data_IF_603261327747
#
_entry.id   IF_603261327747
#
_cell.length_a   1.000
_cell.length_b   1.000
_cell.length_c   1.000
_cell.angle_alpha   90.00
_cell.angle_beta   90.00
_cell.angle_gamma   90.00
#
_symmetry.space_group_name_H-M   'P 1'
#
loop_
_entity.id
_entity.type
_entity.pdbx_description
1 polymer ?
#
# COMPACT_ATOMS: atom_id res chain seq x y z
N UNK A 1 5.63 -11.10 -8.18
CA UNK A 1 6.76 -11.11 -7.61
C UNK A 1 6.06 -10.35 -6.51
N UNK A 2 5.09 -11.12 -5.57
CA UNK A 2 4.13 -10.17 -4.71
C UNK A 2 4.49 -9.60 -3.06
N UNK A 3 5.15 -8.71 -3.31
CA UNK A 3 5.78 -8.39 -1.74
C UNK A 3 4.97 -7.74 -1.00
N UNK A 4 4.37 -8.91 0.01
CA UNK A 4 2.82 -7.99 1.13
C UNK A 4 3.69 -7.77 2.05
N UNK A 5 4.67 -6.60 2.30
CA UNK A 5 4.98 -5.74 3.40
C UNK A 5 4.15 -4.96 3.54
N UNK A 6 2.85 -4.98 3.76
CA UNK A 6 2.01 -3.85 3.25
C UNK A 6 1.04 -3.15 4.35
N UNK A 7 0.41 -3.63 5.20
CA UNK A 7 -0.34 -3.15 6.19
C UNK A 7 0.07 -2.68 7.14
N UNK A 8 1.53 -2.88 7.78
CA UNK A 8 2.20 -2.33 8.53
C UNK A 8 2.02 -0.95 8.90
N UNK A 9 2.18 0.17 7.97
CA UNK A 9 2.57 1.36 7.61
C UNK A 9 1.34 1.72 7.42
N UNK A 10 -0.35 1.65 7.41
CA UNK A 10 -1.32 2.34 7.35
C UNK A 10 -1.52 3.10 8.60
N UNK A 11 -0.64 2.69 9.55
CA UNK A 11 -0.72 3.38 10.95
C UNK A 11 0.46 4.29 11.21
N UNK A 12 1.55 4.62 10.33
CA UNK A 12 2.91 5.27 10.92
C UNK A 12 2.93 6.51 10.13
N UNK A 13 1.91 6.98 9.63
CA UNK A 13 1.65 8.42 8.44
C UNK A 13 1.10 9.45 9.19
N UNK A 14 1.65 10.30 9.34
CA UNK A 14 1.06 11.55 9.32
C UNK A 14 1.71 13.35 10.43
N UNK A 15 3.13 12.99 10.37
CA UNK A 15 3.88 13.49 11.51
C UNK A 15 4.28 15.39 10.82
N UNK A 16 4.56 15.40 9.82
CA UNK A 16 5.06 16.15 8.97
C UNK A 16 4.69 17.56 8.39
N UNK A 17 3.52 17.47 9.01
CA UNK A 17 2.38 18.70 7.87
C UNK A 17 2.16 19.87 8.31
N UNK A 18 2.59 20.18 10.10
CA UNK A 18 1.93 21.88 9.95
C UNK A 18 2.53 22.40 9.09
N UNK A 19 4.00 22.59 8.90
CA UNK A 19 4.96 23.07 8.06
C UNK A 19 4.23 23.37 6.50
N UNK A 20 3.81 22.18 5.82
CA UNK A 20 2.53 22.25 4.42
C UNK A 20 1.84 22.31 4.18
N UNK A 21 0.52 22.47 5.61
CA UNK A 21 -0.69 22.91 5.08
C UNK A 21 -0.81 24.18 4.78
N UNK A 22 -0.75 25.33 5.24
CA UNK A 22 -0.12 26.75 4.85
C UNK A 22 0.45 26.23 2.99
N UNK A 23 1.27 25.65 3.09
CA UNK A 23 1.42 25.37 0.86
C UNK A 23 0.98 24.76 0.54
N UNK A 24 -0.09 23.40 1.27
CA UNK A 24 -0.91 22.58 0.47
C UNK A 24 -2.20 22.95 0.06
N UNK A 25 -3.18 24.21 0.69
CA UNK A 25 -4.04 24.94 1.05
C UNK A 25 -4.00 25.76 -0.53
N UNK A 26 -2.61 26.21 -1.08
CA UNK A 26 -2.35 26.97 -2.16
C UNK A 26 -1.86 25.57 -3.60
N UNK A 27 -1.61 24.15 -3.01
CA UNK A 27 -1.46 23.47 -4.17
C UNK A 27 -2.84 23.02 -4.58
N UNK A 28 -4.41 22.81 -3.25
CA UNK A 28 -5.45 22.03 -3.53
C UNK A 28 -5.91 23.22 -4.84
N UNK A 29 -6.07 24.33 -4.30
CA UNK A 29 -6.37 25.15 -5.17
C UNK A 29 -5.97 24.74 -6.93
N UNK A 30 -4.57 24.56 -7.31
CA UNK A 30 -3.94 24.29 -8.17
C UNK A 30 -4.42 23.05 -9.00
N UNK A 31 -4.28 22.12 -7.65
CA UNK A 31 -4.93 20.30 -7.97
C UNK A 31 -6.42 20.44 -8.06
N UNK A 32 -6.71 21.42 -7.78
CA UNK A 32 -8.44 21.01 -7.91
C UNK A 32 -8.52 21.89 -9.13
N UNK A 33 -7.88 22.48 -9.96
CA UNK A 33 -8.10 23.34 -11.23
C UNK A 33 -7.52 22.24 -12.11
N UNK A 34 -6.27 20.82 -12.24
CA UNK A 34 -5.95 19.86 -13.12
C UNK A 34 -6.44 18.42 -12.33
N UNK A 35 -7.60 18.50 -11.12
CA UNK A 35 -8.44 16.76 -11.35
C UNK A 35 -9.16 16.95 -12.74
N UNK A 36 -8.57 16.04 -13.24
CA UNK A 36 -9.66 15.47 -14.88
C UNK A 36 -10.62 15.02 -13.94
N UNK A 37 -11.74 15.19 -14.48
CA UNK A 37 -12.92 15.05 -14.03
C UNK A 37 -12.71 13.51 -14.06
N UNK A 38 -12.86 12.92 -12.78
CA UNK A 38 -13.15 11.50 -12.51
C UNK A 38 -14.31 11.77 -12.84
N UNK A 39 -14.47 10.45 -13.98
CA UNK A 39 -15.99 10.77 -14.81
C UNK A 39 -16.92 10.21 -13.93
N UNK A 40 -18.43 10.97 -13.82
CA UNK A 40 -19.82 10.18 -13.29
C UNK A 40 -19.61 9.15 -13.71
N UNK A 41 -19.00 8.23 -14.20
CA UNK A 41 -19.55 6.61 -14.63
C UNK A 41 -19.75 6.07 -13.63
N UNK A 42 -18.79 5.86 -12.74
CA UNK A 42 -18.39 5.01 -11.26
C UNK A 42 -19.39 4.87 -10.08
N UNK A 43 -20.27 6.11 -10.09
CA UNK A 43 -21.34 6.38 -9.29
C UNK A 43 -22.27 5.09 -9.53
N UNK A 44 -23.01 4.93 -10.70
CA UNK A 44 -24.12 3.96 -11.01
C UNK A 44 -24.01 3.06 -11.61
N UNK A 45 -23.95 1.34 -11.38
CA UNK A 45 -23.33 1.05 -12.67
C UNK A 45 -24.32 -0.38 -12.81
N UNK A 46 -24.70 -1.24 -13.65
CA UNK A 46 -25.29 -2.71 -13.80
C UNK A 46 -24.59 -3.76 -14.04
N UNK A 47 -24.79 -4.70 -13.19
CA UNK A 47 -23.73 -6.04 -13.11
C UNK A 47 -24.67 -6.94 -13.36
N UNK A 48 -24.60 -7.92 -13.82
CA UNK A 48 -25.32 -9.17 -13.95
C UNK A 48 -27.18 -9.11 -13.97
N UNK A 49 -27.24 -7.46 -15.15
CA UNK A 49 -28.44 -7.02 -14.73
C UNK A 49 -29.17 -6.65 -13.17
N UNK A 50 -28.51 -6.36 -12.82
CA UNK A 50 -28.47 -5.88 -11.32
C UNK A 50 -27.89 -4.62 -10.98
N UNK A 51 -28.65 -3.73 -10.42
CA UNK A 51 -28.18 -1.95 -10.21
C UNK A 51 -27.64 -1.92 -8.98
N UNK A 52 -26.29 -1.09 -9.11
CA UNK A 52 -25.57 -1.07 -8.34
C UNK A 52 -25.33 0.39 -7.35
N UNK A 53 -25.22 1.28 -6.89
CA UNK A 53 -24.64 2.39 -6.24
C UNK A 53 -23.38 2.58 -5.86
N UNK A 54 -22.22 3.64 -6.14
CA UNK A 54 -20.59 3.61 -5.13
C UNK A 54 -21.53 3.84 -3.69
N UNK A 55 -20.51 3.24 -3.35
CA UNK A 55 -20.66 3.25 -1.70
C UNK A 55 -19.42 4.51 -1.54
N UNK A 56 -20.30 5.68 -0.83
CA UNK A 56 -19.29 6.89 -0.68
C UNK A 56 -18.90 6.58 0.64
N UNK A 57 -18.88 5.87 1.67
CA UNK A 57 -18.39 5.56 2.63
C UNK A 57 -17.51 4.65 2.60
N UNK A 58 -16.89 4.43 1.57
CA UNK A 58 -15.61 3.99 1.10
C UNK A 58 -14.12 4.78 1.51
N UNK A 59 -13.19 4.35 2.50
CA UNK A 59 -11.88 4.94 2.02
C UNK A 59 -11.00 4.44 1.82
N UNK A 60 -9.96 4.30 0.48
CA UNK A 60 -9.14 3.94 -0.09
C UNK A 60 -7.78 4.69 0.48
N UNK A 61 -6.82 4.03 0.77
CA UNK A 61 -5.33 4.59 1.26
C UNK A 61 -4.43 3.65 0.05
N UNK A 62 -3.54 4.13 -0.46
CA UNK A 62 -2.83 3.23 -1.31
C UNK A 62 -1.58 3.11 -0.28
N UNK A 63 -0.79 2.02 -0.01
CA UNK A 63 -0.08 1.51 0.20
C UNK A 63 1.30 1.21 -0.03
N UNK A 64 2.03 1.51 -0.35
CA UNK A 64 3.82 1.00 -1.02
C UNK A 64 4.95 1.14 -0.84
N UNK A 65 5.63 -0.17 -0.93
CA UNK A 65 7.12 -0.01 -0.61
C UNK A 65 7.86 0.27 -1.98
N UNK A 66 9.06 0.63 -2.02
CA UNK A 66 10.26 0.92 -2.85
C UNK A 66 11.06 0.51 -2.58
N UNK A 67 11.83 0.55 -3.54
CA UNK A 67 13.07 -0.55 -3.74
C UNK A 67 13.87 0.27 -3.51
N UNK A 68 14.30 1.20 -2.67
CA UNK A 68 15.16 1.82 -2.49
C UNK A 68 15.41 1.88 -1.04
N UNK A 69 16.65 2.70 -0.56
CA UNK A 69 17.55 2.79 0.86
C UNK A 69 17.49 4.27 1.18
N UNK A 70 18.27 4.92 2.57
CA UNK A 70 18.28 6.34 2.12
C UNK A 70 17.23 6.99 2.09
N UNK A 71 17.45 8.45 2.25
CA UNK A 71 15.70 9.50 1.92
C UNK A 71 15.07 9.51 0.72
N UNK A 72 14.18 9.34 1.23
CA UNK A 72 13.23 9.89 0.04
C UNK A 72 12.58 11.24 -0.33
N UNK A 73 13.34 11.45 -1.60
CA UNK A 73 13.34 12.63 -1.75
C UNK A 73 12.91 12.85 -3.23
N UNK A 74 12.17 13.93 -3.22
CA UNK A 74 11.81 14.73 -4.92
C UNK A 74 12.86 15.40 -5.02
N UNK A 75 12.85 14.90 -6.49
CA UNK A 75 14.01 15.46 -7.33
C UNK A 75 13.66 16.27 -8.54
N UNK A 76 14.38 17.30 -8.80
CA UNK A 76 14.14 18.06 -10.47
C UNK A 76 13.83 17.06 -11.53
N UNK A 77 14.96 15.85 -11.61
CA UNK A 77 15.00 15.27 -12.63
C UNK A 77 13.71 13.57 -12.73
N UNK A 78 13.07 13.84 -13.81
CA UNK A 78 11.78 12.66 -13.33
C UNK A 78 12.26 11.48 -13.95
N UNK A 79 11.72 10.30 -13.84
CA UNK A 79 12.24 8.66 -14.44
C UNK A 79 13.44 8.54 -13.67
N UNK A 80 13.82 7.64 -14.04
CA UNK A 80 15.28 6.82 -13.42
C UNK A 80 14.88 6.60 -11.56
N UNK A 81 13.70 6.17 -10.72
CA UNK A 81 13.27 6.15 -10.02
C UNK A 81 13.10 5.07 -9.36
N UNK A 82 13.21 4.53 -8.04
CA UNK A 82 13.22 2.99 -7.53
C UNK A 82 11.89 2.52 -8.05
N UNK A 83 11.41 1.37 -8.21
CA UNK A 83 10.45 1.00 -8.80
C UNK A 83 9.62 0.59 -7.34
N UNK A 84 7.93 0.87 -7.40
CA UNK A 84 7.23 0.45 -6.52
C UNK A 84 6.70 -1.35 -6.26
N UNK A 85 7.28 -2.03 -5.56
CA UNK A 85 7.88 -3.61 -5.42
C UNK A 85 6.82 -4.11 -4.35
N UNK A 86 6.22 -3.10 -3.67
CA UNK A 86 5.28 -3.90 -2.84
C UNK A 86 3.51 -3.13 -2.84
N UNK A 87 2.51 -3.61 -3.83
CA UNK A 87 1.26 -2.33 -3.87
C UNK A 87 0.40 -2.68 -3.52
N UNK A 88 -0.29 -2.46 -2.41
CA UNK A 88 -1.50 -2.38 -1.68
C UNK A 88 -2.55 -1.42 -1.81
N UNK A 89 -3.83 -1.70 -2.06
CA UNK A 89 -5.19 -1.27 -1.82
C UNK A 89 -5.80 -1.53 -0.60
N UNK A 90 -5.60 -0.69 0.13
CA UNK A 90 -6.89 -0.53 1.73
C UNK A 90 -7.87 0.23 1.16
N UNK A 91 -8.67 -0.63 1.83
CA UNK A 91 -9.99 -0.44 1.66
C UNK A 91 -11.03 -0.54 2.86
N UNK A 92 -11.59 1.14 3.44
CA UNK A 92 -12.28 0.47 4.25
C UNK A 92 -13.53 1.28 4.70
N UNK A 93 -14.29 0.00 4.92
CA UNK A 93 -16.37 0.41 5.00
C UNK A 93 -16.58 0.78 6.35
N UNK A 94 -16.64 2.19 6.47
CA UNK A 94 -16.96 2.82 7.47
C UNK A 94 -18.46 2.08 8.43
N UNK A 95 -19.14 1.70 7.31
CA UNK A 95 -20.59 1.16 7.40
C UNK A 95 -20.52 -0.20 8.29
N UNK A 96 -19.80 -0.93 7.21
CA UNK A 96 -19.71 -2.30 7.58
C UNK A 96 -18.82 -2.54 8.80
N UNK A 97 -17.85 -1.71 8.77
CA UNK A 97 -16.34 -1.70 9.71
C UNK A 97 -15.75 -2.98 9.74
N UNK A 98 -15.35 -2.99 7.78
CA UNK A 98 -14.56 -4.01 6.93
C UNK A 98 -13.59 -3.47 6.46
N UNK A 99 -12.16 -3.62 7.39
CA UNK A 99 -11.58 -3.36 6.03
C UNK A 99 -10.79 -4.57 5.28
N UNK A 100 -10.29 -4.81 4.23
CA UNK A 100 -9.65 -5.32 3.56
C UNK A 100 -8.84 -4.67 2.61
N UNK A 101 -7.72 -5.53 2.39
CA UNK A 101 -6.31 -5.10 1.75
C UNK A 101 -6.16 -5.93 0.44
N UNK A 102 -6.40 -5.37 -0.68
CA UNK A 102 -6.31 -6.01 -2.14
C UNK A 102 -4.78 -6.00 -2.08
N UNK A 103 -3.76 -6.89 -2.36
CA UNK A 103 -2.38 -7.11 -3.03
C UNK A 103 -2.57 -6.67 -4.22
N UNK A 104 -1.64 -5.84 -4.84
CA UNK A 104 -1.28 -6.35 -6.37
C UNK A 104 -0.33 -6.31 -6.96
N UNK A 105 0.14 -7.15 -7.54
CA UNK A 105 1.52 -7.42 -8.44
C UNK A 105 1.99 -6.14 -8.96
N UNK A 106 2.98 -6.07 -8.87
CA UNK A 106 4.01 -4.92 -9.56
C UNK A 106 4.37 -4.98 -10.72
N UNK A 107 4.09 -6.32 -11.07
CA UNK A 107 4.45 -6.70 -12.88
C UNK A 107 3.30 -6.83 -13.86
N UNK A 108 1.67 -6.31 -12.82
CA UNK A 108 0.28 -6.07 -13.33
C UNK A 108 0.48 -4.67 -14.65
N UNK A 109 0.43 -5.37 -15.85
CA UNK A 109 -0.23 -4.60 -16.93
C UNK A 109 -1.41 -3.82 -16.55
N UNK A 110 -0.63 -2.21 -16.46
CA UNK A 110 -2.23 -1.21 -16.84
C UNK A 110 -1.67 0.08 -16.84
N UNK A 111 -2.63 1.01 -17.26
CA UNK A 111 -2.08 2.30 -18.00
C UNK A 111 -1.92 3.06 -16.64
N UNK A 112 -0.65 3.58 -17.14
CA UNK A 112 0.64 4.24 -16.15
C UNK A 112 0.78 5.71 -16.63
N UNK A 113 0.72 6.81 -15.94
CA UNK A 113 1.15 8.18 -16.81
C UNK A 113 2.92 7.91 -16.52
N UNK A 114 3.14 8.99 -17.46
CA UNK A 114 4.51 8.97 -18.13
C UNK A 114 4.85 10.27 -18.30
N UNK A 115 6.25 10.70 -17.72
CA UNK A 115 6.89 11.92 -17.82
C UNK A 115 7.98 11.70 -18.37
N UNK A 116 8.68 13.07 -19.23
CA UNK A 116 9.84 13.08 -19.74
C UNK A 116 10.53 13.58 -18.52
N UNK A 117 11.76 13.63 -18.74
CA UNK A 117 12.88 13.51 -17.60
C UNK A 117 12.91 15.22 -16.89
N UNK A 118 12.13 16.25 -18.21
CA UNK A 118 12.60 17.63 -17.02
C UNK A 118 10.53 17.85 -16.35
N UNK A 119 9.91 16.64 -16.73
CA UNK A 119 8.69 16.64 -16.05
C UNK A 119 7.59 17.38 -16.88
N UNK A 120 7.86 16.93 -18.17
CA UNK A 120 6.61 17.02 -18.57
C UNK A 120 5.74 16.03 -19.05
N UNK A 121 4.25 15.83 -18.95
CA UNK A 121 3.08 14.86 -18.86
C UNK A 121 3.46 14.63 -20.51
N UNK A 122 3.71 13.29 -20.89
CA UNK A 122 3.32 12.08 -21.84
C UNK A 122 2.14 11.73 -22.25
N UNK A 123 0.94 11.70 -21.05
CA UNK A 123 0.03 10.90 -21.27
C UNK A 123 0.28 9.43 -20.80
N UNK A 124 -0.63 8.86 -21.15
CA UNK A 124 -1.10 7.21 -20.21
C UNK A 124 0.04 6.40 -21.45
N UNK A 125 0.23 5.54 -20.80
CA UNK A 125 0.87 4.25 -21.59
C UNK A 125 1.03 2.87 -20.57
N UNK A 126 0.91 1.79 -21.74
CA UNK A 126 0.50 0.56 -20.71
C UNK A 126 1.75 0.10 -20.58
N UNK A 127 1.73 -0.49 -19.30
CA UNK A 127 3.39 -1.07 -18.81
C UNK A 127 2.86 -1.69 -17.48
N UNK A 128 4.25 -1.96 -16.68
CA UNK A 128 4.24 -2.33 -15.30
C UNK A 128 3.83 -1.34 -14.03
N UNK A 129 2.53 -1.89 -13.25
CA UNK A 129 1.79 -0.97 -12.42
C UNK A 129 3.43 -0.21 -11.30
N UNK A 130 4.36 -0.89 -10.97
CA UNK A 130 5.58 -0.51 -10.18
C UNK A 130 6.13 0.68 -11.16
N UNK A 131 5.79 0.35 -11.93
CA UNK A 131 6.68 1.61 -12.94
C UNK A 131 6.10 3.24 -12.82
N UNK A 132 4.58 3.20 -12.29
CA UNK A 132 4.44 4.37 -12.07
C UNK A 132 4.70 5.26 -11.09
N UNK A 133 5.21 4.56 -9.90
CA UNK A 133 6.48 5.39 -9.23
C UNK A 133 7.47 6.11 -9.80
N UNK A 134 8.46 5.14 -10.78
CA UNK A 134 9.58 5.51 -11.58
C UNK A 134 9.73 6.68 -12.46
N UNK A 135 8.31 6.50 -13.18
CA UNK A 135 8.59 7.86 -13.54
C UNK A 135 7.67 8.96 -13.68
N UNK A 136 7.75 9.02 -12.02
CA UNK A 136 7.84 10.58 -11.43
C UNK A 136 9.03 11.24 -10.62
N UNK A 137 8.62 11.82 -9.75
CA UNK A 137 9.64 12.89 -9.58
C UNK A 137 10.99 12.44 -8.10
N UNK A 138 10.20 11.34 -7.83
CA UNK A 138 10.73 10.25 -6.79
C UNK A 138 9.96 10.88 -5.48
N UNK A 139 8.52 12.04 -5.32
CA UNK A 139 8.28 12.49 -4.40
C UNK A 139 6.65 12.39 -4.73
N UNK A 140 6.09 13.36 -4.09
CA UNK A 140 4.61 14.04 -3.55
C UNK A 140 3.66 13.42 -5.93
N UNK A 141 4.32 13.71 -6.80
CA UNK A 141 4.41 13.16 -8.14
C UNK A 141 4.54 11.73 -8.50
N UNK A 142 5.60 11.31 -7.69
CA UNK A 142 5.44 9.89 -8.03
C UNK A 142 4.41 8.87 -7.22
N UNK A 143 4.19 9.48 -6.01
CA UNK A 143 3.27 8.80 -5.35
C UNK A 143 1.70 8.80 -5.67
N UNK A 144 1.27 9.98 -6.66
CA UNK A 144 0.12 10.29 -6.68
C UNK A 144 -0.19 9.59 -8.24
N UNK A 145 1.22 9.47 -9.32
CA UNK A 145 1.16 8.47 -10.51
C UNK A 145 0.47 7.20 -10.30
N UNK A 146 1.25 6.61 -8.96
CA UNK A 146 0.57 5.22 -8.53
C UNK A 146 -0.59 4.98 -8.30
N UNK A 147 -0.68 6.15 -7.54
CA UNK A 147 -2.63 6.34 -7.31
C UNK A 147 -3.22 6.33 -8.56
N UNK A 148 -3.27 6.89 -9.63
CA UNK A 148 -4.03 7.51 -10.70
C UNK A 148 -3.37 5.57 -11.36
N UNK A 149 -2.79 5.08 -11.37
CA UNK A 149 -2.56 3.84 -11.76
C UNK A 149 -3.39 2.72 -11.29
N UNK A 150 -3.43 2.35 -9.61
CA UNK A 150 -4.40 1.99 -8.64
C UNK A 150 -5.38 1.88 -9.87
N UNK A 151 -6.19 3.29 -9.39
CA UNK A 151 -7.20 4.19 -9.62
C UNK A 151 -7.51 3.15 -11.06
N UNK A 152 -7.35 3.75 -12.30
CA UNK A 152 -7.51 3.02 -13.84
C UNK A 152 -7.48 1.88 -13.62
N UNK A 153 -6.51 0.44 -13.14
CA UNK A 153 -6.63 -0.51 -12.98
C UNK A 153 -7.89 -0.76 -12.15
N UNK A 154 -8.76 -0.38 -11.23
CA UNK A 154 -9.86 -0.57 -10.49
C UNK A 154 -11.21 0.09 -10.95
N UNK A 155 -11.16 0.55 -12.59
CA UNK A 155 -12.10 1.39 -13.25
C UNK A 155 -12.34 2.57 -12.63
N UNK A 156 -11.82 3.43 -12.29
CA UNK A 156 -11.66 4.99 -11.79
C UNK A 156 -12.08 4.66 -10.33
N UNK A 157 -12.26 3.84 -9.93
CA UNK A 157 -12.15 4.01 -8.39
C UNK A 157 -11.41 5.24 -7.75
N UNK A 158 -11.75 6.13 -7.00
CA UNK A 158 -11.13 7.41 -6.15
C UNK A 158 -9.86 6.38 -5.52
N UNK A 159 -8.31 6.84 -5.26
CA UNK A 159 -7.41 6.18 -4.56
C UNK A 159 -6.91 7.87 -4.92
N UNK A 160 -7.22 8.27 -3.82
CA UNK A 160 -6.75 9.45 -4.05
C UNK A 160 -5.00 10.18 -1.63
N UNK A 161 -5.62 8.61 -1.67
CA UNK A 161 -4.80 9.12 -0.51
C UNK A 161 -3.60 7.89 -0.17
N UNK A 162 -2.01 8.02 -0.19
CA UNK A 162 -1.32 7.09 0.24
C UNK A 162 -0.04 7.42 1.07
N UNK A 163 0.60 6.12 1.26
CA UNK A 163 1.69 5.89 1.73
C UNK A 163 2.70 5.10 1.88
N UNK A 164 3.98 5.98 0.97
CA UNK A 164 4.90 5.24 0.18
C UNK A 164 6.57 5.36 1.25
N UNK A 165 7.02 4.27 1.57
CA UNK A 165 7.85 3.75 2.38
C UNK A 165 8.81 3.19 1.84
N UNK A 166 10.08 3.23 2.30
CA UNK A 166 11.05 2.39 1.41
C UNK A 166 11.52 1.11 2.49
N UNK A 167 12.78 0.43 2.23
CA UNK A 167 13.09 -0.66 2.99
C UNK A 167 13.72 0.11 4.30
N UNK A 168 14.41 0.98 4.52
CA UNK A 168 14.67 1.59 6.01
C UNK A 168 13.81 2.06 6.56
N UNK A 169 12.14 2.22 6.22
CA UNK A 169 11.30 2.59 7.39
C UNK A 169 10.93 1.28 8.23
N UNK A 170 11.27 -0.08 7.47
CA UNK A 170 10.88 -1.09 8.46
C UNK A 170 11.20 -1.31 10.06
N UNK A 171 12.39 -1.14 10.56
CA UNK A 171 12.13 -0.74 11.99
C UNK A 171 11.81 0.03 12.64
N UNK A 172 11.55 1.29 11.96
CA UNK A 172 10.63 2.38 12.39
C UNK A 172 8.99 2.19 12.85
N UNK A 173 8.75 1.84 11.76
CA UNK A 173 7.24 0.73 11.51
C UNK A 173 6.75 -0.10 12.67
N UNK A 174 8.18 -1.15 12.99
CA UNK A 174 7.89 -2.04 13.90
C UNK A 174 7.93 -1.45 15.59
N UNK A 175 8.61 -0.14 15.67
CA UNK A 175 8.73 0.16 17.17
C UNK A 175 7.67 1.13 17.16
N UNK A 176 6.63 1.72 16.23
CA UNK A 176 5.73 2.54 16.47
C UNK A 176 4.63 1.74 17.51
N UNK A 177 4.81 0.26 17.54
CA UNK A 177 4.11 -0.42 17.88
C UNK A 177 4.42 -1.46 19.13
N UNK A 178 5.93 -0.41 19.69
CA UNK A 178 6.68 -0.98 20.92
C UNK A 178 7.11 -2.82 20.15
N UNK A 179 6.95 -2.93 18.77
CA UNK A 179 7.31 -4.47 18.49
C UNK A 179 6.56 -5.09 17.87
N UNK A 180 6.47 -6.08 17.38
CA UNK A 180 5.58 -6.94 16.63
C UNK A 180 5.59 -8.40 17.13
N UNK A 181 4.98 -9.63 17.91
CA UNK A 181 5.28 -10.73 18.25
C UNK A 181 4.36 -11.80 16.84
N UNK A 182 4.97 -12.39 16.66
CA UNK A 182 4.83 -13.27 15.40
C UNK A 182 4.87 -14.75 16.09
N UNK A 183 3.88 -15.73 15.79
CA UNK A 183 4.17 -17.03 15.39
C UNK A 183 4.56 -17.33 14.48
N UNK A 184 6.22 -17.97 14.07
CA UNK A 184 6.69 -18.03 12.72
C UNK A 184 5.94 -19.16 11.64
N UNK A 185 5.79 -19.02 10.76
CA UNK A 185 5.03 -19.43 10.21
C UNK A 185 5.40 -20.41 9.08
N UNK A 186 6.85 -20.61 8.83
CA UNK A 186 7.52 -21.97 8.34
C UNK A 186 9.36 -21.60 9.08
N UNK A 187 10.12 -22.65 8.66
CA UNK A 187 10.99 -22.64 8.60
C UNK A 187 12.53 -22.08 7.46
N UNK A 188 11.97 -21.28 6.93
CA UNK A 188 12.52 -20.73 5.64
C UNK A 188 13.65 -20.00 6.21
N UNK A 189 13.89 -19.73 7.87
CA UNK A 189 14.75 -18.35 8.29
C UNK A 189 15.76 -19.22 9.27
N UNK A 190 15.43 -20.29 10.09
CA UNK A 190 15.62 -21.17 10.91
C UNK A 190 17.32 -21.07 10.91
N UNK A 191 18.04 -21.52 9.26
CA UNK A 191 19.04 -21.80 9.61
C UNK A 191 19.76 -20.84 10.23
N UNK A 192 19.30 -19.45 9.81
CA UNK A 192 20.09 -18.35 9.77
C UNK A 192 19.93 -17.32 10.97
N UNK A 193 18.36 -18.06 11.80
CA UNK A 193 18.18 -17.17 12.74
C UNK A 193 17.26 -18.49 13.82
N UNK A 194 18.19 -18.73 14.86
CA UNK A 194 17.59 -20.31 15.24
C UNK A 194 16.72 -20.49 15.45
N UNK A 195 15.72 -18.92 16.44
CA UNK A 195 14.63 -18.63 17.15
C UNK A 195 13.71 -18.42 15.72
N UNK A 196 13.49 -18.41 14.52
CA UNK A 196 12.60 -18.60 13.57
C UNK A 196 12.38 -19.93 13.44
N UNK A 197 12.07 -20.81 14.03
CA UNK A 197 11.67 -22.22 14.02
C UNK A 197 10.08 -22.43 13.57
N UNK A 198 9.35 -22.77 13.02
CA UNK A 198 8.08 -22.90 12.52
C UNK A 198 6.88 -22.91 14.03
N UNK A 199 6.26 -21.87 14.71
CA UNK A 199 5.57 -22.37 15.76
C UNK A 199 6.32 -22.01 16.80
N UNK A 200 7.56 -21.17 17.10
CA UNK A 200 7.82 -20.28 18.04
C UNK A 200 7.63 -18.98 17.49
N UNK A 201 7.45 -18.43 18.91
CA UNK A 201 6.86 -17.18 19.04
C UNK A 201 7.91 -16.04 19.10
N UNK A 202 8.36 -15.07 18.56
CA UNK A 202 9.32 -14.29 18.49
C UNK A 202 8.91 -12.93 18.28
N UNK A 203 9.65 -11.64 19.03
CA UNK A 203 9.00 -10.67 18.88
C UNK A 203 10.31 -9.99 18.15
N UNK A 204 9.99 -9.15 16.60
CA UNK A 204 10.44 -8.66 16.01
C UNK A 204 11.09 -7.44 16.18
N UNK A 205 12.48 -7.01 16.14
CA UNK A 205 13.25 -5.82 16.72
C UNK A 205 13.96 -5.29 15.35
N UNK A 206 14.86 -4.21 15.63
CA UNK A 206 16.01 -3.84 14.44
C UNK A 206 16.53 -4.20 13.57
N UNK A 207 16.83 -5.86 14.62
CA UNK A 207 17.75 -6.39 13.82
C UNK A 207 17.04 -7.68 12.98
N UNK A 208 16.24 -7.82 12.89
CA UNK A 208 15.65 -8.90 12.64
C UNK A 208 14.42 -8.91 11.97
N UNK A 209 13.50 -7.98 12.28
CA UNK A 209 12.84 -7.52 11.19
C UNK A 209 12.53 -7.46 9.45
N UNK A 210 13.81 -6.85 9.37
CA UNK A 210 13.52 -6.77 7.55
C UNK A 210 13.99 -7.87 6.67
N UNK A 211 15.04 -9.34 7.77
CA UNK A 211 14.76 -10.86 6.77
C UNK A 211 13.78 -11.37 7.00
N UNK A 212 12.91 -11.05 8.38
CA UNK A 212 11.51 -11.75 8.84
C UNK A 212 10.95 -11.57 7.30
N UNK A 213 10.56 -10.21 7.15
CA UNK A 213 9.83 -10.17 5.77
C UNK A 213 10.35 -9.87 4.31
N UNK A 214 11.83 -10.00 4.28
CA UNK A 214 12.06 -9.85 2.94
C UNK A 214 13.29 -11.02 2.64
N UNK A 215 13.69 -11.79 3.31
CA UNK A 215 14.73 -12.67 2.82
C UNK A 215 14.22 -14.13 2.00
N UNK A 216 14.10 -14.01 0.99
CA UNK A 216 13.88 -15.31 -0.04
C UNK A 216 14.93 -16.16 0.00
N UNK A 217 15.12 -17.46 -0.01
CA UNK A 217 16.13 -18.16 -0.54
C UNK A 217 15.52 -17.86 -2.38
N UNK A 218 16.46 -17.65 -3.19
CA UNK A 218 16.43 -17.91 -4.36
C UNK A 218 16.77 -18.62 -5.52
N UNK A 219 17.70 -19.63 -4.91
CA UNK A 219 18.37 -21.12 -4.71
C UNK A 219 17.00 -21.89 -5.07
N UNK A 220 15.72 -21.83 -4.55
CA UNK A 220 14.95 -22.72 -3.43
C UNK A 220 13.83 -22.32 -4.73
N UNK A 221 12.89 -23.07 -4.99
CA UNK A 221 11.44 -23.13 -5.58
C UNK A 221 10.79 -22.58 -4.70
N UNK A 222 9.96 -22.21 -4.97
CA UNK A 222 8.31 -21.76 -4.22
C UNK A 222 9.02 -20.66 -3.03
N UNK A 223 10.11 -20.22 -2.56
CA UNK A 223 10.47 -19.58 -1.62
C UNK A 223 9.94 -18.42 -1.25
N UNK A 224 9.13 -18.16 -2.22
CA UNK A 224 8.49 -16.91 -2.33
C UNK A 224 6.67 -17.09 -1.72
N UNK A 225 6.84 -18.10 -1.38
CA UNK A 225 4.89 -18.55 -1.04
C UNK A 225 5.76 -18.16 0.62
N UNK A 226 6.88 -18.97 1.36
CA UNK A 226 7.12 -18.54 2.99
C UNK A 226 7.36 -17.42 3.28
N UNK A 227 7.76 -16.62 2.23
CA UNK A 227 7.76 -14.86 2.32
C UNK A 227 6.69 -14.08 2.71
N UNK A 228 5.27 -14.83 2.00
CA UNK A 228 4.17 -14.31 1.84
C UNK A 228 3.53 -14.83 3.04
N UNK A 229 3.68 -15.53 3.53
CA UNK A 229 3.31 -16.23 5.07
C UNK A 229 3.65 -15.43 5.93
N UNK A 230 4.56 -14.99 5.88
CA UNK A 230 5.97 -14.69 7.09
C UNK A 230 4.90 -13.08 7.21
N UNK A 231 4.97 -12.64 6.31
CA UNK A 231 4.18 -11.08 5.69
C UNK A 231 2.84 -11.31 6.10
N UNK A 232 1.92 -12.02 5.80
CA UNK A 232 0.51 -12.06 6.34
C UNK A 232 0.38 -12.24 7.51
N UNK A 233 1.36 -12.89 8.53
CA UNK A 233 0.99 -13.47 10.01
C UNK A 233 1.97 -12.56 10.53
N UNK A 234 3.23 -11.35 9.58
CA UNK A 234 2.99 -10.38 10.57
C UNK A 234 1.84 -8.96 10.33
N UNK A 235 1.35 -8.82 9.60
CA UNK A 235 0.18 -8.29 9.47
C UNK A 235 -0.79 -8.17 10.45
N UNK A 236 -1.25 -9.39 10.01
CA UNK A 236 -2.20 -9.65 11.31
C UNK A 236 -1.90 -9.20 12.80
N UNK A 237 -0.88 -9.89 13.19
CA UNK A 237 0.07 -9.22 14.61
C UNK A 237 0.27 -7.91 14.76
N UNK A 238 0.69 -7.06 13.79
CA UNK A 238 0.52 -5.82 13.95
C UNK A 238 -0.60 -5.02 14.26
N UNK A 239 -1.85 -5.63 13.13
CA UNK A 239 -3.49 -4.77 13.82
C UNK A 239 -3.34 -5.33 14.66
N UNK A 240 -3.44 -5.98 15.10
CA UNK A 240 -4.09 -7.00 16.54
C UNK A 240 -3.01 -5.93 17.58
N UNK A 241 -1.83 -5.85 17.41
CA UNK A 241 -1.00 -5.00 18.39
C UNK A 241 -1.51 -3.33 18.58
N UNK A 242 -2.12 -2.78 17.42
CA UNK A 242 -2.72 -1.35 17.80
C UNK A 242 -4.45 -1.60 18.06
N UNK A 243 -5.09 -2.21 17.80
CA UNK A 243 -6.09 -2.38 18.66
C UNK A 243 -5.74 -2.83 20.22
N UNK A 244 -4.62 -3.16 20.51
CA UNK A 244 -4.25 -3.95 21.97
C UNK A 244 -3.74 -2.21 22.52
N UNK A 245 -3.61 -0.86 21.48
CA UNK A 245 -2.91 0.10 22.36
C UNK A 245 -3.18 0.80 23.16
N UNK A 246 -3.57 1.69 24.13
CA UNK A 246 -3.70 3.00 24.78
C UNK A 246 -4.22 3.86 24.11
N UNK A 247 -5.59 4.57 24.00
CA UNK A 247 -5.88 5.70 22.92
C UNK A 247 -4.80 6.75 23.60
N UNK A 248 -4.24 6.54 24.87
CA UNK A 248 -3.03 7.95 25.29
C UNK A 248 -1.93 7.66 23.93
N UNK A 249 -1.52 6.52 23.61
CA UNK A 249 -0.22 6.08 22.91
C UNK A 249 -0.56 5.86 21.22
N UNK A 250 -2.04 6.03 20.99
CA UNK A 250 -1.68 6.62 19.35
C UNK A 250 -1.82 8.15 19.44
N UNK A 251 -1.73 9.05 19.88
CA UNK A 251 -0.83 9.95 19.24
C UNK A 251 0.68 9.85 19.76
N UNK A 252 1.00 9.27 20.75
CA UNK A 252 2.59 9.12 20.62
C UNK A 252 2.88 8.42 19.29
N UNK A 253 2.20 7.56 19.07
CA UNK A 253 2.36 6.85 17.23
C UNK A 253 2.63 8.35 16.35
N UNK A 254 1.65 8.76 16.49
CA UNK A 254 2.00 10.02 15.33
C UNK A 254 3.25 10.63 15.52
N UNK A 255 3.16 11.51 16.97
CA UNK A 255 4.89 11.89 17.14
C UNK A 255 5.76 11.11 16.61
N UNK A 256 6.10 9.48 17.47
CA UNK A 256 6.86 9.04 16.31
C UNK A 256 7.33 9.03 15.16
N UNK A 257 6.07 9.32 14.17
CA UNK A 257 6.57 9.59 12.63
C UNK A 257 6.86 10.24 12.20
N UNK A 258 7.75 11.49 12.73
CA UNK A 258 8.94 12.59 12.61
C UNK A 258 10.31 11.59 12.70
N UNK A 259 10.25 10.90 13.12
CA UNK A 259 11.54 9.50 13.28
C UNK A 259 11.59 9.29 11.82
N UNK A 260 10.85 8.91 11.13
CA UNK A 260 10.68 8.16 10.15
C UNK A 260 10.57 8.74 8.42
N UNK A 261 10.55 10.42 8.93
CA UNK A 261 9.95 11.29 7.85
C UNK A 261 11.36 11.28 6.49
N UNK A 262 12.46 10.78 6.80
CA UNK A 262 13.23 10.76 5.84
C UNK A 262 13.08 9.57 4.77
N UNK A 263 12.17 8.37 5.33
CA UNK A 263 11.84 7.28 4.92
C UNK A 263 10.41 6.49 4.18
N UNK A 264 9.59 8.20 4.34
CA UNK A 264 8.29 7.84 4.22
C UNK A 264 7.53 9.39 2.92
N UNK A 265 6.62 8.93 2.39
CA UNK A 265 6.37 9.96 1.84
C UNK A 265 4.48 9.76 2.30
N UNK A 266 3.74 10.86 2.39
CA UNK A 266 2.42 10.89 2.35
C UNK A 266 1.65 11.49 2.05
N UNK A 267 0.17 12.07 1.87
CA UNK A 267 -0.52 13.11 1.94
C UNK A 267 -1.98 13.15 2.71
N UNK A 268 -1.64 11.60 3.77
CA UNK A 268 -2.81 11.73 4.90
C UNK A 268 -2.24 12.70 6.28
N UNK A 269 -3.25 13.17 6.80
CA UNK A 269 -3.45 14.68 7.71
C UNK A 269 -3.74 13.57 9.38
N UNK A 270 -3.09 14.53 9.97
CA UNK A 270 -2.96 13.75 11.64
C UNK A 270 -4.36 13.43 11.63
N UNK A 271 -5.99 14.53 11.39
CA UNK A 271 -6.92 13.95 11.84
C UNK A 271 -7.59 12.87 10.77
N UNK A 272 -7.22 12.78 9.78
CA UNK A 272 -7.01 11.03 9.01
C UNK A 272 -6.28 9.76 9.78
N UNK A 273 -4.98 10.12 9.61
CA UNK A 273 -4.48 9.13 10.53
C UNK A 273 -5.27 8.99 11.93
N UNK A 274 -5.46 9.67 13.03
CA UNK A 274 -6.23 9.60 13.89
C UNK A 274 -7.67 8.56 13.86
N UNK A 275 -8.30 9.47 12.95
CA UNK A 275 -9.83 8.52 12.68
C UNK A 275 -9.87 7.40 11.74
N UNK A 276 -8.77 7.03 10.86
CA UNK A 276 -7.96 5.47 10.86
C UNK A 276 -7.81 4.36 11.77
N UNK A 277 -7.14 5.13 12.57
CA UNK A 277 -6.65 4.24 13.88
C UNK A 277 -8.06 3.96 14.17
N UNK A 278 -8.41 4.70 15.07
CA UNK A 278 -10.04 4.20 15.62
C UNK A 278 -11.10 3.63 14.66
N UNK A 279 -10.54 3.49 13.61
CA UNK A 279 -11.14 2.49 12.68
C UNK A 279 -10.98 1.31 12.30
N UNK A 280 -9.78 1.40 12.49
CA UNK A 280 -8.92 -0.37 12.23
C UNK A 280 -9.27 -0.92 13.98
N UNK A 281 -8.72 0.14 15.21
CA UNK A 281 -9.29 -0.43 16.49
C UNK A 281 -10.58 -0.94 16.61
N UNK A 282 -11.94 -0.77 15.38
CA UNK A 282 -13.01 -1.34 15.70
C UNK A 282 -13.57 -2.50 14.62
N UNK A 283 -12.86 -2.64 13.29
CA UNK A 283 -12.86 -3.88 12.69
C UNK A 283 -12.37 -4.97 13.04
N UNK A 284 -13.32 -5.91 12.55
CA UNK A 284 -13.09 -7.50 12.35
C UNK A 284 -11.73 -7.92 11.58
N UNK A 285 -10.48 -8.18 11.57
CA UNK A 285 -9.58 -8.21 10.69
C UNK A 285 -9.06 -9.86 10.58
N UNK A 286 -9.08 -10.59 9.67
CA UNK A 286 -7.81 -11.34 9.76
C UNK A 286 -7.55 -11.65 8.00
N UNK A 287 -6.58 -12.97 8.31
CA UNK A 287 -5.59 -13.31 7.13
C UNK A 287 -6.99 -13.20 5.98
N UNK A 288 -8.44 -13.65 6.14
CA UNK A 288 -9.04 -13.84 4.72
C UNK A 288 -9.24 -12.30 4.34
N UNK A 289 -9.54 -11.58 4.97
CA UNK A 289 -9.25 -10.12 4.56
C UNK A 289 -8.07 -9.61 3.86
N UNK A 290 -7.04 -10.27 3.60
CA UNK A 290 -6.01 -9.73 2.89
C UNK A 290 -5.85 -10.33 1.15
N UNK A 291 -6.47 -9.77 0.51
CA UNK A 291 -7.36 -10.36 -1.20
C UNK A 291 -6.00 -10.19 -2.03
N UNK A 292 -5.26 -11.33 -2.75
CA UNK A 292 -4.96 -11.42 -3.59
C UNK A 292 -4.99 -10.75 -5.46
N UNK A 293 -4.70 -9.97 -6.02
CA UNK A 293 -5.33 -10.31 -7.06
C UNK A 293 -5.20 -11.06 -8.20
N UNK A 294 -6.36 -11.71 -8.63
CA UNK A 294 -6.09 -12.98 -8.83
C UNK A 294 -5.72 -12.61 -10.44
N UNK A 295 -5.04 -13.69 -11.41
CA UNK A 295 -4.42 -13.39 -12.68
C UNK A 295 -3.77 -14.57 -12.92
N UNK A 296 -3.02 -14.14 -14.21
CA UNK A 296 -2.39 -14.83 -15.22
C UNK A 296 -0.69 -14.68 -15.40
N UNK A 297 0.49 -14.98 -15.10
CA UNK A 297 1.76 -14.71 -15.08
C UNK A 297 2.45 -14.52 -16.86
N UNK A 298 2.78 -14.03 -17.49
CA UNK A 298 2.90 -14.03 -19.02
C UNK A 298 4.84 -13.55 -19.19
N UNK A 299 5.30 -14.38 -20.17
CA UNK A 299 6.52 -14.12 -20.57
C UNK A 299 6.62 -12.88 -20.84
N UNK A 300 7.00 -11.90 -20.90
CA UNK A 300 7.71 -10.85 -21.44
C UNK A 300 8.35 -10.19 -22.10
N UNK A 301 9.03 -9.27 -23.35
CA UNK A 301 10.48 -9.42 -23.65
C UNK A 301 11.55 -8.57 -22.47
N UNK A 302 10.99 -8.21 -21.50
CA UNK A 302 12.68 -7.79 -20.57
C UNK A 302 11.78 -8.69 -18.93
N UNK A 303 10.82 -8.66 -19.09
CA UNK A 303 10.32 -9.03 -17.46
C UNK A 303 8.95 -9.80 -17.21
N UNK A 304 8.92 -10.66 -16.53
CA UNK A 304 7.56 -11.01 -16.49
C UNK A 304 6.61 -10.26 -16.54
N UNK A 305 5.29 -10.51 -17.15
CA UNK A 305 3.74 -9.86 -17.30
C UNK A 305 2.76 -10.02 -16.54
N UNK A 306 2.26 -9.60 -15.89
CA UNK A 306 0.75 -9.72 -14.67
C UNK A 306 -0.42 -9.77 -15.42
N UNK A 307 -1.17 -10.21 -16.01
CA UNK A 307 -2.49 -9.85 -16.50
C UNK A 307 -3.89 -10.40 -15.80
N UNK A 308 -4.23 -9.09 -14.74
CA UNK A 308 -5.37 -9.57 -13.66
C UNK A 308 -6.99 -10.35 -14.69
N UNK A 309 -7.35 -11.30 -13.98
CA UNK A 309 -8.64 -11.79 -14.94
C UNK A 309 -9.71 -11.14 -14.27
N UNK A 310 -10.00 -10.19 -15.24
CA UNK A 310 -10.68 -9.22 -15.85
C UNK A 310 -12.64 -9.40 -15.07
N UNK A 311 -13.20 -10.60 -14.85
CA UNK A 311 -14.02 -11.32 -14.31
C UNK A 311 -14.19 -11.22 -13.01
N UNK A 312 -12.71 -11.15 -12.28
CA UNK A 312 -12.75 -11.45 -11.44
C UNK A 312 -12.32 -10.55 -9.89
N UNK A 313 -11.31 -9.16 -11.04
CA UNK A 313 -11.08 -8.20 -10.85
C UNK A 313 -12.57 -7.43 -10.89
N UNK A 314 -13.41 -7.63 -11.79
CA UNK A 314 -14.46 -6.82 -11.75
C UNK A 314 -15.81 -7.06 -10.41
N UNK A 315 -15.65 -8.24 -10.44
CA UNK A 315 -16.55 -8.86 -9.33
C UNK A 315 -16.20 -8.37 -8.16
N UNK A 316 -14.65 -8.35 -7.64
CA UNK A 316 -14.00 -7.41 -6.71
C UNK A 316 -14.36 -6.23 -6.22
N UNK A 317 -13.92 -5.48 -7.55
CA UNK A 317 -14.68 -3.89 -7.30
C UNK A 317 -16.04 -3.67 -7.07
N UNK A 318 -17.01 -4.11 -7.55
CA UNK A 318 -18.64 -4.72 -6.99
C UNK A 318 -18.65 -4.96 -5.40
N UNK A 319 -17.57 -5.81 -5.19
CA UNK A 319 -18.08 -6.30 -3.79
C UNK A 319 -17.27 -5.53 -2.93
N UNK A 320 -16.47 -4.85 -3.47
CA UNK A 320 -15.67 -3.89 -2.34
C UNK A 320 -16.39 -1.90 -2.27
N UNK A 321 -16.95 -1.65 -3.37
CA UNK A 321 -16.87 -0.64 -3.66
C UNK A 321 -18.61 -0.29 -3.99
N UNK A 322 -19.17 -0.92 -4.13
CA UNK A 322 -20.83 -0.78 -4.73
C UNK A 322 -21.43 -1.30 -3.34
N UNK A 323 -22.64 -0.93 -3.60
CA UNK A 323 -24.31 -1.28 -2.75
C UNK A 323 -25.39 -1.93 -3.98
N UNK A 324 -25.75 -2.72 -3.62
CA UNK A 324 -27.12 -3.58 -4.52
C UNK A 324 -28.51 -2.24 -4.11
N UNK A 325 -28.95 -1.87 -5.17
CA UNK A 325 -29.78 -0.68 -5.00
C UNK A 325 -31.35 -1.76 -5.20
#
# INVERSE_FOLDING_TARGET
>A
MVSILVCVCILAVAGIFIYKEMQSQKAMQISAGNSHNVGSGFRNITYNGEKYEYNNRITTILYAGVDSDGKMEATSQYGDKARADSINLVVMDEKKKKMTIVSINRDTMTQIRRYSMSGNDQGLYTTHLGYAYTYGDGGDVSCESLCEAVSLLFGEIPVNRYIVTNQDSMPYINNLVDGVTVTVPNNDLSDQYPEFYEGNQVTLDDSNIRDFLQHRDTDTEFSNEGRIERQKVYMSAYVDKIKSLDESKLEDTWNSLDSMKDYLQTNITRNQYLKFIKLIRKVDFSDEDIIQLSGSDQEGEIHDEFYPDETELKRLIIQLFYEKV
#
